data_IF_005893462696
#
_entry.id   IF_005893462696
#
_cell.length_a   1.000
_cell.length_b   1.000
_cell.length_c   1.000
_cell.angle_alpha   90.00
_cell.angle_beta   90.00
_cell.angle_gamma   90.00
#
_symmetry.space_group_name_H-M   'P 1'
#
loop_
_entity.id
_entity.type
_entity.pdbx_description
1 polymer ?
#
# COMPACT_ATOMS: atom_id res chain seq x y z
N UNK A 1 -6.47 -17.00 -12.14
CA UNK A 1 -5.23 -16.58 -10.90
C UNK A 1 -6.01 -15.55 -10.20
N UNK A 2 -6.84 -15.85 -9.09
CA UNK A 2 -7.82 -15.06 -7.96
C UNK A 2 -6.52 -13.58 -7.78
N UNK A 3 -6.73 -12.45 -7.93
CA UNK A 3 -6.36 -11.13 -7.76
C UNK A 3 -6.54 -10.89 -5.84
N UNK A 4 -5.72 -11.45 -5.58
CA UNK A 4 -5.30 -11.39 -4.16
C UNK A 4 -4.29 -10.08 -4.07
N UNK A 5 -5.10 -8.83 -4.80
CA UNK A 5 -4.84 -7.27 -4.06
C UNK A 5 -5.19 -7.27 -2.70
N UNK A 6 -4.40 -8.10 -1.62
CA UNK A 6 -4.61 -7.83 -0.40
C UNK A 6 -3.91 -6.68 0.05
N UNK A 7 -4.39 -5.97 1.45
CA UNK A 7 -3.94 -4.88 2.03
C UNK A 7 -2.46 -5.53 2.18
N UNK A 8 -1.74 -6.54 2.70
CA UNK A 8 -0.14 -6.67 2.32
C UNK A 8 0.64 -6.22 1.16
N UNK A 9 -0.50 -6.86 -0.15
CA UNK A 9 0.82 -5.74 -1.30
C UNK A 9 0.96 -4.75 -1.32
N UNK A 10 -0.30 -3.97 -0.60
CA UNK A 10 0.08 -2.59 -0.61
C UNK A 10 0.91 -2.36 0.16
N UNK A 11 1.12 -2.48 1.25
CA UNK A 11 1.75 -2.36 2.05
C UNK A 11 3.24 -2.33 2.13
N UNK A 12 3.77 -4.12 1.63
CA UNK A 12 4.97 -4.06 0.88
C UNK A 12 5.23 -3.05 -0.10
N UNK A 13 4.39 -2.45 -1.28
CA UNK A 13 4.22 -1.61 -2.29
C UNK A 13 4.72 -0.16 -1.24
N UNK A 14 4.09 0.19 -0.80
CA UNK A 14 4.41 1.20 0.39
C UNK A 14 5.95 1.44 0.70
N UNK A 15 6.29 -0.11 1.41
CA UNK A 15 7.37 -0.02 1.87
C UNK A 15 8.84 -0.04 1.43
N UNK A 16 8.57 -0.38 0.02
CA UNK A 16 9.63 -0.10 -1.46
C UNK A 16 9.37 1.01 -1.56
N UNK A 17 8.57 1.48 -1.86
CA UNK A 17 8.60 3.17 -2.28
C UNK A 17 9.07 3.79 -1.52
N UNK A 18 9.18 4.07 0.37
CA UNK A 18 10.07 4.54 0.99
C UNK A 18 11.56 4.64 0.88
N UNK A 19 12.11 3.44 0.81
CA UNK A 19 13.17 2.46 0.31
C UNK A 19 13.70 3.32 -0.67
N UNK A 20 12.92 3.32 -2.10
CA UNK A 20 13.60 3.54 -2.99
C UNK A 20 13.06 5.39 -2.59
N UNK A 21 12.84 6.02 -1.59
CA UNK A 21 12.84 7.36 -1.93
C UNK A 21 14.12 7.82 -1.23
N UNK A 22 14.43 6.95 -0.04
CA UNK A 22 15.58 7.27 0.52
C UNK A 22 17.15 7.28 0.03
N UNK A 23 16.91 5.90 -1.24
CA UNK A 23 18.27 5.65 -1.82
C UNK A 23 18.35 6.68 -3.25
N UNK A 24 17.48 7.71 -3.45
CA UNK A 24 17.26 8.40 -4.60
C UNK A 24 18.24 9.51 -4.53
N UNK A 25 18.94 10.63 -5.26
CA UNK A 25 19.34 11.64 -4.65
C UNK A 25 18.47 12.63 -6.52
N UNK A 26 17.80 12.26 -6.94
CA UNK A 26 16.63 13.39 -7.64
C UNK A 26 15.59 13.51 -6.54
N UNK A 27 15.90 14.89 -5.86
CA UNK A 27 14.86 15.27 -5.42
C UNK A 27 13.48 14.98 -5.30
N UNK A 28 12.82 15.43 -7.04
CA UNK A 28 11.41 15.26 -7.37
C UNK A 28 11.00 13.63 -7.83
N UNK A 29 12.00 12.89 -7.67
CA UNK A 29 11.45 11.21 -7.62
C UNK A 29 11.72 11.00 -6.44
N UNK A 30 12.49 11.34 -5.99
CA UNK A 30 12.36 11.23 -4.09
C UNK A 30 10.61 11.64 -3.33
N UNK A 31 10.57 12.92 -3.99
CA UNK A 31 9.20 13.20 -3.61
C UNK A 31 7.77 12.27 -4.30
N UNK A 32 7.75 12.18 -5.74
CA UNK A 32 7.12 10.93 -6.40
C UNK A 32 6.89 9.90 -5.44
N UNK A 33 7.86 9.31 -5.29
CA UNK A 33 8.50 7.87 -4.99
C UNK A 33 7.51 7.82 -2.92
N UNK A 34 7.81 8.91 -2.09
CA UNK A 34 7.10 9.15 -0.96
C UNK A 34 5.96 9.41 -1.32
N UNK A 35 5.25 9.92 -2.13
CA UNK A 35 3.95 10.71 -2.69
C UNK A 35 2.86 8.60 -2.53
N UNK A 36 3.54 7.89 -3.92
CA UNK A 36 3.45 6.74 -4.00
C UNK A 36 3.11 6.17 -2.53
N UNK A 37 4.59 5.89 -1.58
CA UNK A 37 4.15 5.29 -0.72
C UNK A 37 2.59 5.49 0.34
N UNK A 38 2.66 6.68 0.10
CA UNK A 38 1.31 6.89 0.93
C UNK A 38 0.14 6.66 0.42
N UNK A 39 -0.27 6.59 -0.98
CA UNK A 39 -1.44 6.35 -1.45
C UNK A 39 -1.20 4.63 -1.42
N UNK A 40 -0.61 3.92 -1.59
CA UNK A 40 -0.41 2.53 -0.79
C UNK A 40 -1.21 2.11 0.22
N UNK A 41 -0.25 2.85 1.21
CA UNK A 41 -0.64 3.36 2.61
C UNK A 41 -2.24 2.99 2.61
N UNK A 42 -2.64 4.38 2.14
CA UNK A 42 -3.81 4.65 2.04
C UNK A 42 -4.86 3.55 1.73
N UNK A 43 -4.50 2.98 0.84
CA UNK A 43 -4.99 1.69 -0.01
C UNK A 43 -5.28 0.33 1.38
N UNK A 44 -4.00 -0.28 1.37
CA UNK A 44 -3.76 -0.82 2.59
C UNK A 44 -4.77 -0.47 3.88
N UNK A 45 -4.61 0.14 3.93
CA UNK A 45 -5.99 0.69 5.94
C UNK A 45 -7.09 0.89 4.96
N UNK A 46 -7.92 1.30 3.71
CA UNK A 46 -8.92 0.74 3.60
C UNK A 46 -9.43 -0.43 3.14
N UNK A 47 -8.91 -1.11 2.56
CA UNK A 47 -8.57 -2.34 2.38
C UNK A 47 -9.10 -3.82 3.69
N UNK A 48 -7.67 -3.65 4.85
CA UNK A 48 -7.96 -4.04 5.84
C UNK A 48 -9.60 -3.34 6.70
N UNK A 49 -9.93 -2.47 6.61
CA UNK A 49 -11.44 -1.28 7.23
C UNK A 49 -12.72 -2.61 6.52
N UNK A 50 -12.42 -2.55 5.11
CA UNK A 50 -13.21 -3.61 4.51
C UNK A 50 -13.42 -4.63 4.61
N UNK A 51 -12.33 -5.40 5.15
CA UNK A 51 -12.40 -7.10 5.37
C UNK A 51 -12.75 -7.02 6.76
N UNK A 52 -12.78 -5.68 7.71
CA UNK A 52 -12.85 -5.79 8.91
C UNK A 52 -14.60 -5.84 9.06
N UNK A 53 -15.50 -4.98 8.30
CA UNK A 53 -16.45 -4.55 8.24
C UNK A 53 -17.45 -5.20 7.38
N UNK A 54 -16.64 -6.59 7.00
CA UNK A 54 -17.25 -7.82 6.24
C UNK A 54 -17.29 -8.57 6.84
N UNK A 55 -18.62 -9.05 7.54
CA UNK A 55 -19.06 -10.07 8.85
C UNK A 55 -18.68 -11.50 8.20
N UNK A 56 -18.80 -12.49 8.87
CA UNK A 56 -17.92 -13.62 8.30
C UNK A 56 -18.95 -14.25 7.65
N UNK A 57 -19.46 -14.85 6.50
CA UNK A 57 -20.32 -15.91 6.36
C UNK A 57 -21.23 -16.32 6.70
N UNK A 58 -22.66 -16.21 7.20
CA UNK A 58 -23.44 -17.01 8.52
C UNK A 58 -23.43 -18.46 7.88
N UNK A 59 -22.26 -19.39 8.33
CA UNK A 59 -22.47 -21.03 8.34
C UNK A 59 -24.14 -21.42 8.72
#
# INVERSE_FOLDING_TARGET
>A
MDQIRDAIYHEQMARVARRKAELTDDPFLARRLREAAIRHERTARRMRREERDTPPPAE
#
